data_IF_609914291960
#
_entry.id   IF_609914291960
#
_cell.length_a   1.000
_cell.length_b   1.000
_cell.length_c   1.000
_cell.angle_alpha   90.00
_cell.angle_beta   90.00
_cell.angle_gamma   90.00
#
_symmetry.space_group_name_H-M   'P 1'
#
loop_
_entity.id
_entity.type
_entity.pdbx_description
1 polymer ?
#
# COMPACT_ATOMS: atom_id res chain seq x y z
N UNK A 1 18.96 25.52 -24.72
CA UNK A 1 17.67 26.33 -24.93
C UNK A 1 16.75 25.83 -23.92
N UNK A 2 16.88 24.62 -23.72
CA UNK A 2 15.76 23.33 -23.69
C UNK A 2 15.28 22.88 -22.29
N UNK A 3 16.45 23.46 -21.11
CA UNK A 3 16.11 23.35 -19.71
C UNK A 3 15.06 23.98 -18.90
N UNK A 4 14.46 25.27 -19.42
CA UNK A 4 13.40 25.80 -18.87
C UNK A 4 12.34 25.12 -19.24
N UNK A 5 12.08 24.49 -20.16
CA UNK A 5 10.39 23.53 -20.77
C UNK A 5 10.83 22.58 -20.55
N UNK A 6 12.17 21.49 -19.79
CA UNK A 6 11.83 20.65 -19.27
C UNK A 6 11.71 20.76 -17.83
N UNK A 7 12.11 22.18 -17.06
CA UNK A 7 11.61 21.95 -15.71
C UNK A 7 10.21 22.56 -15.71
N UNK A 8 9.59 23.21 -16.51
CA UNK A 8 8.38 23.47 -16.71
C UNK A 8 7.17 22.00 -16.81
N UNK A 9 8.04 21.12 -17.99
CA UNK A 9 7.10 20.24 -17.54
C UNK A 9 7.63 19.28 -16.24
N UNK A 10 8.24 18.86 -15.50
CA UNK A 10 8.35 18.53 -14.24
C UNK A 10 7.73 18.90 -13.28
N UNK A 11 7.42 20.64 -13.31
CA UNK A 11 6.60 21.33 -12.17
C UNK A 11 5.29 20.49 -12.30
N UNK A 12 5.09 20.43 -13.77
CA UNK A 12 3.30 19.86 -14.18
C UNK A 12 2.98 18.82 -13.97
N UNK A 13 4.02 17.52 -13.74
CA UNK A 13 4.40 16.10 -13.46
C UNK A 13 3.72 15.82 -11.88
N UNK A 14 4.48 17.02 -11.39
CA UNK A 14 5.00 17.24 -10.02
C UNK A 14 4.04 17.53 -9.09
N UNK A 15 3.25 18.73 -9.06
CA UNK A 15 1.67 19.05 -9.05
C UNK A 15 0.58 17.82 -9.21
N UNK A 16 0.75 17.17 -10.63
CA UNK A 16 -0.34 16.36 -10.66
C UNK A 16 -0.04 15.29 -10.27
N UNK A 17 1.22 14.31 -9.91
CA UNK A 17 1.51 13.51 -8.54
C UNK A 17 1.07 13.91 -7.30
N UNK A 18 0.99 15.08 -7.03
CA UNK A 18 0.52 15.37 -5.62
C UNK A 18 -1.18 15.14 -5.73
N UNK A 19 -1.82 15.91 -6.66
CA UNK A 19 -2.86 16.20 -6.76
C UNK A 19 -3.44 14.45 -6.74
N UNK A 20 -2.88 13.01 -7.07
CA UNK A 20 -3.30 11.89 -7.24
C UNK A 20 -3.01 11.09 -5.88
N UNK A 21 -1.91 11.81 -5.17
CA UNK A 21 -1.62 11.04 -3.84
C UNK A 21 -3.06 11.75 -3.25
N UNK A 22 -3.22 12.93 -3.14
CA UNK A 22 -4.22 13.45 -2.32
C UNK A 22 -5.85 12.98 -2.48
N UNK A 23 -6.00 12.21 -3.86
CA UNK A 23 -7.16 11.64 -4.40
C UNK A 23 -6.97 10.24 -3.50
N UNK A 24 -5.74 9.62 -3.45
CA UNK A 24 -5.57 8.09 -3.08
C UNK A 24 -5.49 8.24 -1.78
N UNK A 25 -4.83 9.20 -1.34
CA UNK A 25 -5.27 9.29 0.44
C UNK A 25 -6.47 9.45 1.08
N UNK A 26 -7.47 10.50 -0.01
CA UNK A 26 -9.27 10.00 0.20
C UNK A 26 -9.40 8.66 0.38
N UNK A 27 -9.53 8.17 -0.87
CA UNK A 27 -9.46 7.11 -0.69
C UNK A 27 -9.27 5.85 -0.13
N UNK A 28 -8.10 5.94 0.27
CA UNK A 28 -7.85 5.18 1.61
C UNK A 28 -8.29 5.85 3.04
N UNK A 29 -8.65 6.63 3.54
CA UNK A 29 -9.17 7.39 4.29
C UNK A 29 -10.84 6.70 4.24
N UNK A 30 -11.34 6.78 2.92
CA UNK A 30 -12.81 6.40 2.84
C UNK A 30 -12.87 4.45 3.21
N UNK A 31 -11.68 3.98 2.91
CA UNK A 31 -11.73 2.69 2.91
C UNK A 31 -11.75 2.52 4.18
N UNK A 32 -11.09 2.40 5.21
CA UNK A 32 -10.80 2.84 6.79
C UNK A 32 -12.52 2.85 7.22
N UNK A 33 -13.11 3.87 6.68
CA UNK A 33 -14.80 3.83 6.89
C UNK A 33 -15.21 2.55 6.47
N UNK A 34 -15.10 2.41 5.71
CA UNK A 34 -15.91 1.26 4.90
C UNK A 34 -15.75 0.37 5.84
N UNK A 35 -14.24 -0.03 5.92
CA UNK A 35 -13.86 -1.60 6.29
C UNK A 35 -14.55 -1.55 7.86
N UNK A 36 -14.58 -0.19 8.48
CA UNK A 36 -15.03 0.03 9.67
C UNK A 36 -15.84 -0.22 10.38
N UNK A 37 -17.21 0.24 8.73
CA UNK A 37 -18.76 -0.20 8.83
C UNK A 37 -19.37 -1.13 8.51
N UNK A 38 -18.23 -2.15 7.87
CA UNK A 38 -18.63 -3.03 7.21
C UNK A 38 -19.22 -2.95 5.64
N UNK A 39 -19.08 -2.31 5.32
CA UNK A 39 -19.52 -2.17 4.04
C UNK A 39 -19.31 -2.34 2.85
N UNK A 40 -18.41 -4.14 2.62
CA UNK A 40 -18.24 -4.60 1.99
C UNK A 40 -18.21 -4.42 0.49
N UNK A 41 -19.44 -4.43 -0.16
CA UNK A 41 -19.78 -3.71 -1.42
C UNK A 41 -19.48 -2.43 -1.72
N UNK A 42 -18.96 -1.91 -1.42
CA UNK A 42 -18.05 -0.55 -1.76
C UNK A 42 -16.34 -0.77 -1.84
N UNK A 43 -15.95 -1.98 -1.67
CA UNK A 43 -14.43 -2.07 -1.58
C UNK A 43 -13.98 -2.25 -2.95
N UNK A 44 -14.90 -2.78 -3.76
CA UNK A 44 -14.58 -2.88 -4.79
C UNK A 44 -14.32 -1.84 -6.03
N UNK A 45 -15.30 -1.36 -6.37
CA UNK A 45 -14.91 0.37 -6.09
C UNK A 45 -14.25 1.38 -6.05
N UNK A 46 -13.80 1.19 -4.46
CA UNK A 46 -12.64 1.92 -4.14
C UNK A 46 -11.23 0.87 -4.80
N UNK A 47 -11.53 -0.20 -4.56
CA UNK A 47 -9.80 -0.99 -5.35
C UNK A 47 -9.59 -0.44 -6.35
N UNK A 48 -10.53 -0.55 -7.63
CA UNK A 48 -10.60 -0.36 -8.66
C UNK A 48 -9.85 1.37 -8.94
N UNK A 49 -10.42 2.28 -8.36
CA UNK A 49 -10.13 4.46 -8.65
C UNK A 49 -8.55 3.64 -7.54
N UNK A 50 -8.37 2.82 -6.65
CA UNK A 50 -6.76 3.10 -6.20
C UNK A 50 -5.83 2.31 -6.92
N UNK A 51 -6.32 1.02 -7.54
CA UNK A 51 -5.52 0.79 -9.24
C UNK A 51 -5.30 1.80 -9.85
N UNK A 52 -6.03 2.28 -10.56
CA UNK A 52 -6.02 3.65 -11.76
C UNK A 52 -5.19 4.62 -11.06
N UNK A 53 -4.98 4.73 -9.97
CA UNK A 53 -4.37 6.21 -9.35
C UNK A 53 -2.98 5.66 -9.20
N UNK A 54 -2.90 4.74 -9.02
CA UNK A 54 -1.37 4.23 -8.45
C UNK A 54 -0.12 3.72 -9.91
N UNK A 55 -1.35 3.44 -10.32
CA UNK A 55 -0.72 3.13 -11.95
C UNK A 55 -0.70 4.42 -12.23
N UNK A 56 -1.21 5.41 -12.68
CA UNK A 56 -0.95 6.77 -13.06
C UNK A 56 0.29 7.30 -12.00
N UNK A 57 0.42 6.65 -11.12
CA UNK A 57 1.62 7.84 -9.97
C UNK A 57 2.69 7.28 -10.75
N UNK A 58 2.89 5.75 -10.70
CA UNK A 58 3.92 4.99 -11.42
C UNK A 58 4.33 4.91 -13.04
N UNK A 59 3.33 5.30 -13.68
CA UNK A 59 3.80 5.93 -14.69
C UNK A 59 4.65 7.59 -14.47
N UNK A 60 4.12 8.56 -14.16
CA UNK A 60 4.94 9.68 -14.17
C UNK A 60 6.19 9.24 -12.97
N UNK A 61 6.12 8.98 -12.42
CA UNK A 61 7.20 8.29 -11.24
C UNK A 61 8.35 8.01 -13.04
N UNK A 62 8.29 6.98 -13.43
CA UNK A 62 8.98 6.76 -14.76
C UNK A 62 9.32 7.78 -15.46
N UNK A 63 7.98 8.72 -15.52
CA UNK A 63 8.28 9.72 -16.70
C UNK A 63 9.37 10.23 -16.23
N UNK A 64 9.04 11.24 -14.47
CA UNK A 64 10.13 12.03 -14.41
C UNK A 64 11.97 11.60 -14.01
N UNK A 65 11.84 10.17 -13.85
CA UNK A 65 13.15 9.57 -13.81
C UNK A 65 14.15 10.02 -15.04
N UNK A 66 12.97 9.55 -16.23
CA UNK A 66 13.78 9.69 -17.51
C UNK A 66 13.93 11.24 -18.10
N UNK A 67 12.87 12.17 -17.52
CA UNK A 67 13.52 13.41 -17.53
C UNK A 67 14.41 13.66 -16.78
N UNK A 68 14.86 13.27 -16.18
CA UNK A 68 15.97 13.90 -15.06
C UNK A 68 17.77 13.08 -15.01
N UNK A 69 17.19 11.88 -16.42
CA UNK A 69 18.32 10.81 -16.61
C UNK A 69 19.07 11.19 -18.27
N UNK A 70 18.20 12.04 -19.03
CA UNK A 70 18.37 11.76 -20.22
C UNK A 70 20.04 12.32 -20.95
N UNK A 71 20.84 12.28 -20.03
CA UNK A 71 22.46 12.23 -20.25
C UNK A 71 23.28 11.26 -19.60
N UNK A 72 23.36 10.73 -18.70
CA UNK A 72 23.70 9.55 -17.78
C UNK A 72 23.22 8.38 -17.73
N UNK A 73 24.47 7.12 -17.86
CA UNK A 73 24.10 5.88 -17.49
C UNK A 73 23.66 5.57 -15.87
N UNK A 74 22.93 5.86 -14.87
CA UNK A 74 22.86 5.46 -13.44
C UNK A 74 23.63 6.84 -12.44
N UNK A 75 22.83 7.69 -12.74
CA UNK A 75 23.09 8.47 -11.67
C UNK A 75 22.06 8.02 -10.43
N UNK A 76 22.73 7.65 -9.22
CA UNK A 76 21.71 8.00 -7.65
C UNK A 76 20.69 8.98 -8.69
N UNK A 77 19.51 8.75 -8.19
CA UNK A 77 18.65 9.17 -7.98
C UNK A 77 18.15 10.97 -7.36
N UNK A 78 19.21 10.88 -6.25
CA UNK A 78 19.06 12.01 -5.48
C UNK A 78 20.26 13.19 -6.11
N UNK A 79 21.63 12.35 -6.71
CA UNK A 79 22.37 13.29 -7.77
C UNK A 79 22.11 13.92 -9.32
N UNK A 80 21.09 12.71 -10.04
CA UNK A 80 20.44 13.18 -11.02
C UNK A 80 19.22 14.33 -10.82
N UNK A 81 18.92 14.53 -9.23
CA UNK A 81 17.44 15.54 -9.37
C UNK A 81 18.76 17.11 -8.92
N UNK A 82 19.97 16.66 -8.44
CA UNK A 82 20.98 17.90 -8.08
C UNK A 82 21.78 18.25 -9.45
N UNK A 83 21.71 17.64 -10.75
CA UNK A 83 22.18 17.61 -11.44
C UNK A 83 21.18 18.46 -12.32
N UNK A 84 20.12 17.57 -12.29
CA UNK A 84 18.89 19.01 -13.30
C UNK A 84 18.50 20.24 -12.45
N UNK A 85 18.21 20.41 -10.91
CA UNK A 85 18.62 21.19 -10.87
C UNK A 85 19.32 22.55 -11.07
N UNK A 86 20.60 22.13 -11.09
CA UNK A 86 21.66 23.38 -11.12
C UNK A 86 21.85 23.78 -12.96
N UNK A 87 21.02 22.99 -13.24
CA UNK A 87 20.47 23.80 -14.89
C UNK A 87 19.44 24.51 -14.97
N UNK A 88 18.73 24.43 -13.77
CA UNK A 88 17.08 25.35 -13.73
C UNK A 88 17.85 26.88 -13.35
N UNK A 89 16.71 27.62 -13.31
CA UNK A 89 16.55 29.00 -12.70
C UNK A 89 16.36 28.91 -11.40
N UNK A 90 16.86 29.43 -10.24
CA UNK A 90 17.02 30.19 -9.36
C UNK A 90 15.38 29.24 -8.66
N UNK A 91 14.23 29.87 -9.21
CA UNK A 91 13.03 30.11 -8.70
C UNK A 91 12.28 28.77 -9.24
N UNK A 92 12.68 27.96 -10.63
CA UNK A 92 12.57 26.83 -10.74
C UNK A 92 13.00 25.91 -9.81
N UNK A 93 14.01 26.02 -9.75
CA UNK A 93 14.58 25.02 -8.81
C UNK A 93 13.71 24.80 -7.04
N UNK A 94 13.62 26.05 -6.57
CA UNK A 94 13.29 26.56 -5.53
C UNK A 94 11.62 25.91 -5.54
N UNK A 95 10.87 26.01 -6.63
CA UNK A 95 9.72 25.35 -6.97
C UNK A 95 9.63 24.01 -7.05
N UNK A 96 10.35 23.12 -7.18
CA UNK A 96 10.83 21.56 -7.78
C UNK A 96 11.11 21.29 -6.26
N UNK A 97 12.23 21.63 -5.47
CA UNK A 97 12.22 21.67 -4.16
C UNK A 97 11.13 21.43 -3.43
N UNK A 98 10.20 22.51 -3.45
CA UNK A 98 8.64 22.58 -2.23
C UNK A 98 7.66 21.59 -2.78
N UNK A 99 7.66 21.21 -4.52
CA UNK A 99 7.00 20.18 -4.71
C UNK A 99 7.40 18.57 -4.42
N UNK A 100 8.59 18.59 -4.39
CA UNK A 100 8.87 17.28 -4.21
C UNK A 100 8.93 17.10 -2.54
N UNK A 101 9.27 18.17 -1.59
CA UNK A 101 9.13 17.60 -0.16
C UNK A 101 7.01 17.66 -0.13
N UNK A 102 6.43 18.09 -0.56
CA UNK A 102 5.54 18.20 -0.19
C UNK A 102 4.81 16.79 -1.10
N UNK A 103 5.29 16.45 -1.95
CA UNK A 103 5.22 15.22 -2.49
C UNK A 103 5.31 13.98 -1.52
N UNK A 104 6.75 13.89 -1.09
CA UNK A 104 7.10 12.85 -0.05
C UNK A 104 6.57 13.12 1.30
N UNK A 105 6.17 14.29 1.77
CA UNK A 105 4.99 14.40 2.94
C UNK A 105 3.84 13.47 2.69
N UNK A 106 3.14 13.40 1.85
CA UNK A 106 1.74 12.85 0.99
C UNK A 106 2.07 11.40 1.00
N UNK A 107 3.17 11.07 0.59
CA UNK A 107 3.43 9.78 0.32
C UNK A 107 3.80 9.15 1.60
N UNK A 108 4.54 9.43 2.64
CA UNK A 108 4.51 9.16 4.01
C UNK A 108 3.04 9.17 4.57
N UNK A 109 2.08 10.28 4.50
CA UNK A 109 1.01 10.21 5.01
C UNK A 109 0.08 8.77 4.26
N UNK A 110 0.44 8.59 2.89
CA UNK A 110 -0.20 7.17 2.08
C UNK A 110 0.04 5.91 2.79
N UNK A 111 1.22 5.77 2.96
CA UNK A 111 1.98 4.48 3.55
C UNK A 111 1.38 4.28 4.77
N UNK A 112 0.90 5.15 5.82
CA UNK A 112 0.77 5.65 6.95
C UNK A 112 -1.03 4.71 7.01
N UNK A 113 -2.02 5.18 6.22
CA UNK A 113 -2.95 5.25 5.52
C UNK A 113 -3.28 3.62 5.50
N UNK A 114 -2.20 3.21 4.20
CA UNK A 114 -2.17 1.74 3.62
C UNK A 114 -2.25 0.72 4.73
N UNK A 115 -1.13 1.12 6.05
CA UNK A 115 -0.98 0.51 6.76
C UNK A 115 -1.90 -0.15 7.59
N UNK A 116 -2.19 0.83 7.95
CA UNK A 116 -3.44 0.94 9.36
C UNK A 116 -4.98 0.40 8.52
N UNK A 117 -5.16 0.37 7.48
CA UNK A 117 -5.73 -0.20 6.70
C UNK A 117 -5.63 -1.67 6.20
N UNK A 118 -4.54 -2.12 5.85
CA UNK A 118 -4.31 -3.16 6.01
C UNK A 118 -4.40 -4.11 7.45
N UNK A 119 -3.69 -3.84 8.40
CA UNK A 119 -4.08 -3.96 9.90
C UNK A 119 -5.56 -4.16 10.52
N UNK A 120 -6.50 -3.52 10.20
CA UNK A 120 -8.21 -3.59 9.96
C UNK A 120 -8.56 -4.90 8.79
N UNK A 121 -8.02 -4.80 8.01
CA UNK A 121 -8.25 -6.33 7.27
C UNK A 121 -7.76 -7.28 7.52
N UNK A 122 -6.41 -7.69 8.09
CA UNK A 122 -6.62 -8.55 8.49
C UNK A 122 -7.03 -8.88 10.23
N UNK A 123 -7.47 -8.07 11.09
CA UNK A 123 -8.12 -7.91 11.79
C UNK A 123 -10.07 -8.74 11.72
N UNK A 124 -10.16 -8.05 10.44
CA UNK A 124 -11.69 -8.49 10.16
C UNK A 124 -11.71 -9.92 9.51
N UNK A 125 -10.38 -10.49 9.17
CA UNK A 125 -10.49 -11.78 8.61
C UNK A 125 -10.23 -12.88 9.50
N UNK A 126 -8.79 -12.59 10.31
CA UNK A 126 -9.12 -13.38 11.54
C UNK A 126 -10.64 -13.45 12.41
N UNK A 127 -11.48 -12.75 12.62
CA UNK A 127 -12.95 -12.59 13.83
C UNK A 127 -13.51 -13.39 12.21
N UNK A 128 -13.65 -12.95 11.16
CA UNK A 128 -14.11 -13.82 10.09
C UNK A 128 -14.20 -16.02 9.90
N UNK A 129 -12.71 -15.87 10.51
CA UNK A 129 -12.31 -17.19 10.59
C UNK A 129 -13.25 -17.82 11.98
N UNK A 130 -12.24 -17.91 12.58
CA UNK A 130 -13.17 -17.95 14.23
C UNK A 130 -14.15 -18.24 14.13
N UNK A 131 -14.85 -16.72 13.91
CA UNK A 131 -16.84 -17.21 13.26
C UNK A 131 -17.06 -18.44 12.82
N UNK A 132 -16.22 -18.85 11.55
CA UNK A 132 -16.18 -19.81 11.12
C UNK A 132 -15.96 -21.41 11.27
N UNK A 133 -14.56 -21.03 12.01
CA UNK A 133 -14.73 -22.27 13.08
C UNK A 133 -15.42 -23.00 13.98
N UNK A 134 -16.39 -21.91 14.43
CA UNK A 134 -16.82 -22.06 15.75
C UNK A 134 -18.32 -22.62 15.00
N UNK A 135 -18.64 -22.09 14.49
CA UNK A 135 -19.82 -22.56 13.47
C UNK A 135 -19.57 -23.78 12.80
N UNK A 136 -18.39 -23.87 12.44
CA UNK A 136 -18.33 -25.30 11.76
C UNK A 136 -18.12 -26.35 12.81
N UNK A 137 -17.48 -25.83 14.11
CA UNK A 137 -17.53 -27.33 14.94
C UNK A 137 -16.34 -27.25 14.57
N UNK A 138 -14.93 -27.01 14.07
CA UNK A 138 -13.88 -27.18 13.81
C UNK A 138 -13.33 -26.85 15.01
N UNK A 139 -13.07 -27.28 16.05
CA UNK A 139 -12.52 -26.61 16.93
C UNK A 139 -10.93 -27.85 16.53
N UNK A 140 -10.01 -27.10 16.46
CA UNK A 140 -8.47 -27.46 16.28
C UNK A 140 -8.46 -27.73 18.03
N UNK A 141 -8.16 -29.03 18.15
CA UNK A 141 -7.78 -29.46 19.28
C UNK A 141 -9.08 -30.49 20.41
N UNK A 142 -8.70 -31.59 20.26
CA UNK A 142 -10.00 -32.46 20.74
C UNK A 142 -10.81 -32.23 21.84
N UNK A 143 -12.35 -32.21 21.73
CA UNK A 143 -12.83 -32.12 22.42
C UNK A 143 -12.78 -33.70 23.29
N UNK A 144 -12.54 -33.59 24.55
CA UNK A 144 -12.30 -34.14 25.39
C UNK A 144 -13.87 -34.83 25.67
N UNK A 145 -14.01 -35.76 25.71
CA UNK A 145 -15.53 -36.51 25.95
C UNK A 145 -15.81 -37.36 27.26
N UNK A 146 -16.41 -36.58 27.89
CA UNK A 146 -17.24 -37.01 29.67
C UNK A 146 -17.83 -38.23 29.04
N UNK A 147 -16.97 -39.34 29.38
CA UNK A 147 -17.90 -40.85 29.48
C UNK A 147 -18.68 -41.05 30.29
N UNK A 148 -19.62 -42.20 30.23
CA UNK A 148 -20.29 -42.45 31.56
C UNK A 148 -19.90 -43.04 32.75
N UNK A 149 -18.32 -43.06 32.99
CA UNK A 149 -17.72 -43.45 33.83
C UNK A 149 -16.74 -42.59 34.32
N UNK A 150 -17.06 -41.17 34.01
CA UNK A 150 -16.48 -40.01 34.94
C UNK A 150 -14.97 -39.57 34.08
N UNK A 151 -14.53 -40.38 33.00
CA UNK A 151 -12.86 -39.96 32.57
C UNK A 151 -13.31 -39.57 31.17
N UNK A 152 -12.35 -38.68 31.24
CA UNK A 152 -11.88 -37.69 29.74
C UNK A 152 -11.13 -38.62 29.15
N UNK A 153 -12.16 -38.57 27.82
CA UNK A 153 -11.17 -39.35 26.46
C UNK A 153 -10.60 -38.22 25.60
N UNK A 154 -9.41 -38.28 25.41
CA UNK A 154 -9.05 -37.49 24.17
C UNK A 154 -8.12 -38.09 22.48
N UNK A 155 -8.62 -38.29 21.65
CA UNK A 155 -8.18 -39.23 20.92
C UNK A 155 -6.72 -38.77 20.65
N UNK A 156 -5.89 -39.67 20.95
CA UNK A 156 -4.24 -40.11 20.84
C UNK A 156 -3.70 -39.79 19.07
N UNK A 157 -2.99 -39.19 18.98
CA UNK A 157 -2.35 -39.20 17.80
C UNK A 157 -1.90 -40.41 17.35
N UNK A 158 -2.15 -40.85 16.48
CA UNK A 158 -1.35 -42.49 15.77
C UNK A 158 -0.41 -42.13 14.78
N UNK A 159 0.87 -41.41 14.79
CA UNK A 159 1.88 -41.71 14.34
C UNK A 159 2.84 -42.39 14.68
N UNK A 160 2.96 -43.87 13.87
CA UNK A 160 4.64 -43.95 13.50
C UNK A 160 4.91 -45.36 12.67
N UNK A 161 5.29 -45.40 11.80
CA UNK A 161 6.17 -46.40 10.91
C UNK A 161 6.15 -47.57 11.00
N UNK A 162 5.80 -48.29 9.97
CA UNK A 162 5.92 -49.78 9.33
C UNK A 162 7.05 -49.69 8.21
N UNK A 163 8.19 -50.25 9.00
CA UNK A 163 9.54 -50.67 7.66
C UNK A 163 9.27 -52.20 8.28
N UNK A 164 9.43 -53.29 7.12
CA UNK A 164 9.65 -54.74 6.99
C UNK A 164 10.21 -54.74 5.51
#
# INVERSE_FOLDING_TARGET
MNNNQEAKELISQLVQEINWIEELNTFLSEEKIVLATRQFDKLEDLAEKKQQLTANLEESANKRVSLMTLGNKKPDNQAAMLEFLSKCSAEDALQINQLNNKLAEKLIYCRDLNTVNGQVIANNLHTRQEIVNALSGNKAVGVSVYTSNGELSTPADTKHHQEA
#
